data_IF_004284369478
#
_entry.id   IF_004284369478
#
_cell.length_a   1.000
_cell.length_b   1.000
_cell.length_c   1.000
_cell.angle_alpha   90.00
_cell.angle_beta   90.00
_cell.angle_gamma   90.00
#
_symmetry.space_group_name_H-M   'P 1'
#
loop_
_entity.id
_entity.type
_entity.pdbx_description
1 polymer ?
#
# COMPACT_ATOMS: atom_id res chain seq x y z
N UNK A 1 -35.48 -74.20 -7.03
CA UNK A 1 -35.64 -73.29 -6.00
C UNK A 1 -34.45 -72.50 -5.73
N UNK A 2 -34.36 -71.36 -6.08
CA UNK A 2 -33.40 -70.17 -6.20
C UNK A 2 -33.18 -69.02 -5.16
N UNK A 3 -33.23 -68.65 -4.54
CA UNK A 3 -33.43 -67.06 -3.65
C UNK A 3 -32.29 -66.22 -4.52
N UNK A 4 -32.53 -65.35 -5.81
CA UNK A 4 -31.70 -63.90 -5.79
C UNK A 4 -31.40 -62.84 -4.52
N UNK A 5 -30.89 -63.07 -4.36
CA UNK A 5 -29.89 -61.79 -3.29
C UNK A 5 -29.97 -60.25 -3.86
N UNK A 6 -31.30 -59.44 -3.74
CA UNK A 6 -31.49 -58.00 -4.39
C UNK A 6 -30.16 -57.57 -3.62
N UNK A 7 -29.10 -56.84 -3.78
CA UNK A 7 -28.06 -55.76 -3.31
C UNK A 7 -28.33 -54.59 -3.65
N UNK A 8 -28.94 -53.85 -2.78
CA UNK A 8 -29.90 -52.42 -2.10
C UNK A 8 -28.05 -51.52 -2.21
N UNK A 9 -27.78 -50.67 -3.11
CA UNK A 9 -26.36 -49.80 -3.00
C UNK A 9 -27.25 -48.46 -2.43
N UNK A 10 -26.93 -48.36 -1.25
CA UNK A 10 -27.10 -47.14 -0.53
C UNK A 10 -26.05 -46.21 -0.69
N UNK A 11 -26.60 -45.07 -1.66
CA UNK A 11 -25.92 -43.95 -2.44
C UNK A 11 -25.76 -42.85 -0.92
N UNK A 12 -24.48 -42.94 -0.17
CA UNK A 12 -25.15 -41.53 0.87
C UNK A 12 -24.61 -40.75 0.18
N UNK A 13 -25.71 -39.91 0.38
CA UNK A 13 -25.34 -38.53 -0.39
C UNK A 13 -24.97 -37.57 1.01
N UNK A 14 -24.19 -37.08 0.43
CA UNK A 14 -23.19 -36.15 2.36
C UNK A 14 -23.58 -34.65 1.67
N UNK A 15 -24.76 -33.62 2.69
CA UNK A 15 -25.42 -32.84 2.99
C UNK A 15 -24.26 -31.57 2.63
N UNK A 16 -24.06 -31.21 2.07
CA UNK A 16 -23.49 -29.47 1.95
C UNK A 16 -23.85 -28.86 3.21
N UNK A 17 -23.04 -28.56 3.91
CA UNK A 17 -22.68 -27.73 4.93
C UNK A 17 -22.64 -26.60 4.32
N UNK A 18 -23.92 -25.80 4.24
CA UNK A 18 -23.87 -24.19 3.94
C UNK A 18 -23.52 -23.76 5.29
N UNK A 19 -22.22 -23.07 5.45
CA UNK A 19 -22.09 -22.59 6.50
C UNK A 19 -22.96 -20.65 6.44
N UNK A 20 -24.10 -20.84 6.53
CA UNK A 20 -24.75 -19.50 6.98
C UNK A 20 -23.98 -18.91 7.81
N UNK A 21 -23.39 -17.68 7.05
CA UNK A 21 -22.57 -16.82 7.84
C UNK A 21 -23.80 -16.17 8.51
N UNK A 22 -23.89 -15.31 10.03
CA UNK A 22 -25.20 -14.79 10.64
C UNK A 22 -24.27 -13.33 10.52
N UNK A 23 -24.90 -12.42 9.62
CA UNK A 23 -24.92 -11.11 9.76
C UNK A 23 -25.26 -10.49 10.84
N UNK A 24 -24.67 -10.18 12.06
CA UNK A 24 -25.11 -9.13 12.67
C UNK A 24 -25.17 -7.79 12.36
N UNK A 25 -26.03 -6.92 12.10
CA UNK A 25 -26.46 -5.56 11.54
C UNK A 25 -26.65 -5.19 12.73
N UNK A 26 -25.82 -4.50 13.42
CA UNK A 26 -25.70 -3.85 14.10
C UNK A 26 -25.34 -1.70 14.34
N UNK A 27 -26.33 -1.56 13.23
CA UNK A 27 -25.68 -0.26 12.97
C UNK A 27 -26.12 0.86 14.14
N UNK A 28 -25.15 2.07 14.95
CA UNK A 28 -25.14 2.30 15.60
C UNK A 28 -25.24 4.02 14.97
N UNK A 29 -26.08 4.99 14.59
CA UNK A 29 -25.79 6.31 14.40
C UNK A 29 -25.58 7.06 15.51
N UNK A 30 -24.88 8.01 15.61
CA UNK A 30 -24.39 8.88 16.18
C UNK A 30 -24.34 10.49 15.55
N UNK A 31 -25.04 11.32 15.53
CA UNK A 31 -24.72 12.51 15.03
C UNK A 31 -23.76 13.18 16.33
N UNK A 32 -22.95 13.92 15.46
CA UNK A 32 -21.84 14.91 15.57
C UNK A 32 -22.06 16.00 15.16
N UNK A 33 -21.36 17.48 15.39
CA UNK A 33 -21.60 18.47 14.65
C UNK A 33 -20.66 18.71 13.74
N UNK A 34 -20.26 17.79 12.98
CA UNK A 34 -19.84 17.47 11.83
C UNK A 34 -20.45 16.75 10.53
N UNK A 35 -21.69 16.33 10.92
CA UNK A 35 -22.50 15.58 10.17
C UNK A 35 -22.86 14.56 10.34
N UNK A 36 -23.83 13.88 9.62
CA UNK A 36 -24.48 12.37 10.15
C UNK A 36 -23.10 11.71 9.84
N UNK A 37 -22.90 10.59 10.66
CA UNK A 37 -22.14 9.67 10.73
C UNK A 37 -22.59 7.96 11.29
N UNK A 38 -22.59 7.03 10.35
CA UNK A 38 -23.07 5.85 10.15
C UNK A 38 -21.96 4.33 10.35
N UNK A 39 -22.13 4.05 10.98
CA UNK A 39 -21.18 2.58 11.29
C UNK A 39 -21.59 1.06 10.97
N UNK A 40 -21.14 0.51 10.34
CA UNK A 40 -21.28 -0.91 9.92
C UNK A 40 -19.87 -1.73 10.08
N UNK A 41 -20.48 -3.11 10.35
CA UNK A 41 -19.24 -4.10 11.01
C UNK A 41 -19.61 -5.12 10.39
N UNK A 42 -18.45 -5.71 9.65
CA UNK A 42 -18.68 -7.00 8.64
C UNK A 42 -17.48 -8.01 8.85
N UNK A 43 -18.16 -8.91 9.40
CA UNK A 43 -17.16 -9.82 9.74
C UNK A 43 -16.63 -11.09 9.20
N UNK A 44 -15.49 -11.78 8.81
CA UNK A 44 -15.24 -12.63 7.75
C UNK A 44 -14.08 -13.87 8.29
N UNK A 45 -14.54 -15.16 8.17
CA UNK A 45 -13.39 -16.17 8.89
C UNK A 45 -12.21 -16.67 7.55
N UNK A 46 -11.17 -16.75 7.84
CA UNK A 46 -10.21 -16.95 6.79
C UNK A 46 -9.55 -18.16 7.35
N UNK A 47 -9.81 -19.20 6.31
CA UNK A 47 -9.01 -20.37 6.22
C UNK A 47 -7.52 -20.42 6.20
N UNK A 48 -6.93 -19.34 5.59
CA UNK A 48 -5.18 -19.55 4.87
C UNK A 48 -4.74 -17.68 4.57
N UNK A 49 -4.49 -17.90 3.79
CA UNK A 49 -3.87 -16.30 3.68
C UNK A 49 -4.95 -15.57 3.11
N UNK A 50 -5.38 -14.40 3.67
CA UNK A 50 -6.34 -13.30 2.96
C UNK A 50 -5.87 -13.00 1.69
N UNK A 51 -7.15 -12.44 1.29
CA UNK A 51 -6.88 -11.47 -0.55
C UNK A 51 -7.93 -10.71 -0.21
N UNK A 52 -7.16 -9.66 -0.03
CA UNK A 52 -8.31 -8.13 0.23
C UNK A 52 -8.17 -7.13 -0.78
N UNK A 53 -9.55 -7.31 -1.17
CA UNK A 53 -9.68 -6.39 -2.36
C UNK A 53 -10.49 -5.21 -1.73
N UNK A 54 -10.01 -3.98 -1.76
CA UNK A 54 -10.70 -2.99 -1.23
C UNK A 54 -10.43 -1.57 -2.12
N UNK A 55 -11.92 -1.12 -2.33
CA UNK A 55 -12.20 -0.02 -2.92
C UNK A 55 -13.28 1.34 -2.45
N UNK A 56 -12.54 2.30 -2.54
CA UNK A 56 -13.71 3.52 -1.94
C UNK A 56 -13.32 4.62 -3.78
N UNK A 57 -14.25 5.60 -3.57
CA UNK A 57 -13.94 6.54 -4.55
C UNK A 57 -13.83 7.36 -3.82
N UNK A 58 -13.55 8.25 -2.99
CA UNK A 58 -12.59 9.14 -1.62
C UNK A 58 -12.36 8.78 -0.37
N UNK A 59 -13.28 7.71 -0.14
CA UNK A 59 -12.86 7.47 1.40
C UNK A 59 -11.26 6.54 1.36
N UNK A 60 -10.96 7.31 3.00
CA UNK A 60 -9.75 6.55 3.60
C UNK A 60 -10.06 4.78 3.85
N UNK A 61 -8.46 4.26 3.41
CA UNK A 61 -8.31 2.68 4.01
C UNK A 61 -7.55 3.26 4.84
N UNK A 62 -7.82 2.33 5.76
CA UNK A 62 -6.59 1.92 7.03
C UNK A 62 -6.86 0.62 7.40
N UNK A 63 -5.58 -0.44 7.43
CA UNK A 63 -5.52 -1.55 7.48
C UNK A 63 -4.62 -1.78 8.52
N UNK A 64 -4.98 -2.70 9.25
CA UNK A 64 -4.09 -2.96 10.67
C UNK A 64 -4.42 -4.66 11.00
N UNK A 65 -3.03 -4.42 11.35
CA UNK A 65 -2.79 -5.92 11.92
C UNK A 65 -3.81 -6.87 13.40
N UNK A 66 -4.57 -7.55 13.20
CA UNK A 66 -5.33 -8.35 14.04
C UNK A 66 -5.15 -10.03 13.95
N UNK A 67 -6.21 -10.69 14.60
CA UNK A 67 -6.46 -11.84 14.29
C UNK A 67 -5.75 -13.49 13.05
N UNK A 68 -5.29 -14.07 13.69
CA UNK A 68 -4.83 -14.98 12.84
C UNK A 68 -5.78 -15.54 11.59
N UNK A 69 -6.72 -15.66 11.71
CA UNK A 69 -7.99 -16.53 11.52
C UNK A 69 -9.79 -15.28 10.87
N UNK A 70 -9.53 -13.97 11.64
CA UNK A 70 -10.34 -13.12 11.38
C UNK A 70 -10.07 -12.28 10.55
N UNK A 71 -10.94 -11.47 9.71
CA UNK A 71 -10.59 -10.10 8.70
C UNK A 71 -11.80 -9.27 9.30
N UNK A 72 -12.06 -8.15 9.69
CA UNK A 72 -13.11 -7.73 10.35
C UNK A 72 -12.95 -6.27 9.48
N UNK A 73 -13.74 -5.73 8.86
CA UNK A 73 -14.22 -4.26 8.03
C UNK A 73 -15.49 -3.72 8.68
N UNK A 74 -14.87 -2.88 8.92
CA UNK A 74 -15.76 -1.32 9.80
C UNK A 74 -15.82 -0.56 8.50
N UNK A 75 -17.09 0.08 8.22
CA UNK A 75 -17.45 0.60 7.41
C UNK A 75 -17.94 1.60 7.91
N UNK A 76 -17.36 3.01 8.05
CA UNK A 76 -17.61 4.43 8.58
C UNK A 76 -17.75 5.34 7.73
N UNK A 77 -19.85 5.41 7.24
CA UNK A 77 -20.28 6.57 6.32
C UNK A 77 -20.19 7.63 6.80
N UNK A 78 -19.94 8.89 6.43
CA UNK A 78 -20.07 10.52 6.97
C UNK A 78 -20.84 11.35 5.55
N UNK A 79 -21.56 11.60 6.18
CA UNK A 79 -22.16 12.97 4.94
C UNK A 79 -22.94 13.84 5.56
N UNK A 80 -23.60 14.82 5.04
CA UNK A 80 -24.34 15.83 5.21
C UNK A 80 -25.50 15.94 6.03
N UNK A 81 -26.28 15.00 5.44
CA UNK A 81 -27.74 13.81 6.24
C UNK A 81 -27.74 12.76 6.25
N UNK A 82 -28.46 12.37 6.46
CA UNK A 82 -28.75 10.74 6.89
C UNK A 82 -29.15 10.16 5.17
N UNK A 83 -29.61 10.82 4.68
CA UNK A 83 -30.28 10.47 3.33
C UNK A 83 -29.31 10.35 2.40
N UNK A 84 -28.29 11.12 2.35
CA UNK A 84 -27.05 11.10 1.61
C UNK A 84 -26.26 10.09 1.72
N UNK A 85 -26.41 9.87 3.29
CA UNK A 85 -25.42 8.53 3.63
C UNK A 85 -25.89 7.34 3.22
N UNK A 86 -26.96 7.10 3.18
CA UNK A 86 -28.19 5.90 2.97
C UNK A 86 -28.29 5.63 1.45
N UNK A 87 -27.25 6.60 0.16
CA UNK A 87 -27.53 6.66 -0.78
C UNK A 87 -26.15 6.10 -1.14
N UNK A 88 -24.89 5.72 -0.58
CA UNK A 88 -23.66 5.22 -0.32
C UNK A 88 -23.58 3.44 -0.59
N UNK A 89 -23.28 2.76 -1.77
CA UNK A 89 -23.90 1.59 -1.57
C UNK A 89 -22.75 0.82 -1.69
N UNK A 90 -22.40 -0.22 -0.90
CA UNK A 90 -21.59 -0.75 -0.13
C UNK A 90 -21.40 -2.33 -0.92
N UNK A 91 -21.03 -2.89 -1.74
CA UNK A 91 -20.68 -4.24 -1.77
C UNK A 91 -19.27 -5.13 -1.19
N UNK A 92 -20.05 -5.93 -0.70
CA UNK A 92 -19.33 -6.73 0.06
C UNK A 92 -19.47 -8.73 0.09
N UNK A 93 -18.48 -9.12 -0.67
CA UNK A 93 -18.35 -10.38 -1.21
C UNK A 93 -17.61 -11.09 -0.41
N UNK A 94 -17.54 -12.15 -0.30
CA UNK A 94 -16.20 -13.31 0.48
C UNK A 94 -16.89 -14.81 -0.21
N UNK A 95 -15.60 -14.78 -1.05
CA UNK A 95 -15.58 -15.88 -1.35
C UNK A 95 -14.01 -16.93 -1.39
N UNK A 96 -14.16 -18.05 -0.02
CA UNK A 96 -13.40 -18.30 0.50
C UNK A 96 -12.50 -17.46 1.10
N UNK A 97 -11.14 -17.12 0.51
CA UNK A 97 -10.10 -16.47 1.60
C UNK A 97 -10.13 -15.37 0.95
N UNK A 98 -10.97 -14.50 -0.41
CA UNK A 98 -10.58 -13.44 -0.65
C UNK A 98 -12.01 -12.96 -0.57
N UNK A 99 -12.19 -11.66 0.11
CA UNK A 99 -12.93 -10.64 0.44
C UNK A 99 -12.89 -9.45 -0.66
N UNK A 100 -14.02 -8.74 -1.20
CA UNK A 100 -13.77 -7.76 -1.85
C UNK A 100 -15.03 -6.93 -1.29
N UNK A 101 -14.30 -5.56 -1.20
CA UNK A 101 -15.17 -4.18 -0.71
C UNK A 101 -15.35 -3.40 -1.68
N UNK A 102 -16.42 -3.01 -1.79
CA UNK A 102 -16.24 -1.66 -2.42
C UNK A 102 -17.43 -0.71 -1.78
N UNK A 103 -16.73 0.30 -2.28
CA UNK A 103 -17.79 1.65 -1.70
C UNK A 103 -18.11 2.41 -3.27
N UNK A 104 -19.34 2.48 -3.91
CA UNK A 104 -19.07 3.10 -5.04
C UNK A 104 -19.96 4.21 -4.46
N UNK A 105 -19.78 5.20 -5.56
CA UNK A 105 -20.52 6.89 -5.61
C UNK A 105 -21.96 6.41 -6.28
N UNK A 106 -22.73 7.38 -5.77
CA UNK A 106 -24.46 7.15 -5.90
C UNK A 106 -24.30 7.59 -7.66
N UNK A 107 -25.02 6.83 -8.49
CA UNK A 107 -25.26 7.34 -9.81
C UNK A 107 -26.21 8.13 -9.73
N UNK A 108 -25.76 9.12 -10.31
CA UNK A 108 -26.75 10.78 -10.63
C UNK A 108 -26.93 11.66 -9.78
N UNK A 109 -25.43 12.24 -8.75
CA UNK A 109 -25.60 13.01 -8.31
C UNK A 109 -24.87 14.49 -9.29
N UNK A 110 -25.24 15.34 -9.84
CA UNK A 110 -24.70 16.47 -9.88
C UNK A 110 -24.89 17.44 -8.66
N UNK A 111 -23.88 17.10 -7.97
CA UNK A 111 -24.08 18.15 -6.87
C UNK A 111 -23.70 19.46 -6.93
N UNK A 112 -24.56 20.62 -7.43
CA UNK A 112 -24.73 22.02 -7.76
C UNK A 112 -25.02 22.34 -5.97
N UNK A 113 -23.79 22.93 -5.54
CA UNK A 113 -23.51 23.16 -4.55
C UNK A 113 -22.13 23.13 -3.48
N UNK A 114 -21.79 24.05 -2.52
CA UNK A 114 -20.79 23.61 -1.54
C UNK A 114 -21.08 23.37 -0.45
N UNK A 115 -21.19 21.62 -0.82
CA UNK A 115 -21.89 21.28 0.32
C UNK A 115 -20.63 19.66 0.50
N UNK A 116 -20.51 19.18 1.98
CA UNK A 116 -19.99 18.16 2.31
C UNK A 116 -20.67 16.65 1.39
N UNK A 117 -19.48 16.07 0.70
CA UNK A 117 -19.68 15.65 -0.52
C UNK A 117 -19.59 13.46 0.81
N UNK A 118 -20.72 12.89 0.40
CA UNK A 118 -21.03 11.29 1.21
C UNK A 118 -19.38 10.96 0.79
N UNK A 119 -18.99 10.18 1.97
CA UNK A 119 -17.34 9.54 1.86
C UNK A 119 -17.32 8.18 2.71
N UNK A 120 -17.33 7.14 2.66
CA UNK A 120 -17.13 6.07 3.25
C UNK A 120 -15.77 5.67 3.67
N UNK A 121 -14.76 5.69 5.13
CA UNK A 121 -14.11 5.71 5.64
C UNK A 121 -14.07 3.70 5.69
N UNK A 122 -12.96 2.66 5.23
CA UNK A 122 -12.47 1.81 5.32
C UNK A 122 -11.41 1.26 6.34
N UNK A 123 -12.02 0.97 7.84
CA UNK A 123 -10.83 0.59 8.52
C UNK A 123 -10.90 -1.05 9.12
N UNK A 124 -10.04 -1.98 8.36
CA UNK A 124 -9.61 -3.45 8.16
C UNK A 124 -9.16 -3.86 8.97
N UNK A 125 -9.13 -4.69 9.68
CA UNK A 125 -8.53 -5.25 10.81
C UNK A 125 -8.08 -7.37 10.56
N UNK A 126 -6.80 -7.26 9.74
CA UNK A 126 -6.50 -8.75 8.88
C UNK A 126 -5.24 -9.38 9.57
N UNK A 127 -5.39 -10.32 9.48
CA UNK A 127 -4.14 -11.23 9.63
C UNK A 127 -2.69 -10.71 9.23
N UNK A 128 -1.79 -10.91 10.26
CA UNK A 128 -0.15 -9.97 9.76
C UNK A 128 0.50 -10.32 8.18
N UNK A 129 0.09 -11.86 7.68
CA UNK A 129 -0.07 -12.35 6.59
C UNK A 129 -1.05 -12.15 5.57
N UNK A 130 -1.03 -11.57 4.76
CA UNK A 130 -2.03 -11.47 3.61
C UNK A 130 -1.68 -10.65 2.21
N UNK A 131 -2.50 -10.91 1.04
CA UNK A 131 -2.46 -10.05 0.04
C UNK A 131 -3.60 -8.96 0.11
N UNK A 132 -3.13 -7.65 -0.21
CA UNK A 132 -4.04 -6.87 -0.07
C UNK A 132 -3.99 -5.78 -1.48
N UNK A 133 -4.98 -5.81 -2.13
CA UNK A 133 -5.05 -4.63 -3.47
C UNK A 133 -6.33 -3.77 -2.62
N UNK A 134 -5.61 -2.42 -2.89
CA UNK A 134 -6.88 -1.30 -1.92
C UNK A 134 -6.25 0.04 -2.54
N UNK A 135 -7.89 0.34 -3.20
CA UNK A 135 -7.60 1.20 -4.11
C UNK A 135 -8.78 2.59 -3.91
N UNK A 136 -7.86 4.05 -4.03
CA UNK A 136 -9.07 5.19 -3.55
C UNK A 136 -8.59 6.10 -4.91
N UNK A 137 -9.91 6.86 -4.82
CA UNK A 137 -9.83 8.11 -6.02
C UNK A 137 -8.55 9.06 -5.06
N UNK A 138 -9.29 9.81 -4.06
CA UNK A 138 -8.39 10.88 -3.51
C UNK A 138 -8.45 10.43 -1.86
N UNK A 139 -8.71 9.75 -0.99
CA UNK A 139 -8.85 9.03 0.10
C UNK A 139 -7.21 8.75 0.19
N UNK A 140 -6.90 8.70 1.24
CA UNK A 140 -5.35 8.33 1.91
C UNK A 140 -5.57 7.00 2.16
N UNK A 141 -4.49 6.24 2.50
CA UNK A 141 -4.21 5.11 2.27
C UNK A 141 -3.51 4.88 3.35
N UNK A 142 -3.61 4.21 4.88
CA UNK A 142 -2.63 3.33 5.55
C UNK A 142 -2.81 2.24 5.61
N UNK A 143 -1.77 1.63 5.93
CA UNK A 143 -1.31 0.33 6.44
C UNK A 143 -0.14 0.00 7.28
N UNK A 144 -0.08 -1.05 8.08
CA UNK A 144 0.25 -1.37 9.62
C UNK A 144 1.07 -3.13 9.34
N UNK A 145 1.84 -3.31 9.55
CA UNK A 145 2.48 -4.55 9.99
C UNK A 145 2.00 -5.56 9.23
N UNK A 146 1.51 -5.60 7.77
CA UNK A 146 1.13 -6.67 6.98
C UNK A 146 2.50 -7.26 6.18
N UNK A 147 2.84 -8.11 5.83
CA UNK A 147 3.19 -8.70 4.67
C UNK A 147 2.99 -9.61 3.84
N UNK A 148 3.04 -9.52 2.65
CA UNK A 148 2.57 -10.46 1.27
C UNK A 148 2.56 -9.88 0.29
N UNK A 149 1.75 -9.75 -0.59
CA UNK A 149 1.84 -8.90 -1.86
C UNK A 149 0.83 -7.76 -1.41
N UNK A 150 1.54 -6.71 -1.61
CA UNK A 150 0.77 -5.31 -1.21
C UNK A 150 0.56 -3.99 -2.49
N UNK A 151 -0.65 -3.80 -3.24
CA UNK A 151 -0.83 -2.97 -3.76
C UNK A 151 -2.01 -1.95 -3.61
N UNK A 152 -1.31 -1.13 -3.01
CA UNK A 152 -1.74 0.13 -2.62
C UNK A 152 -2.20 1.53 -3.94
N UNK A 153 -2.82 1.84 -4.11
CA UNK A 153 -3.18 3.21 -5.29
C UNK A 153 -4.22 4.29 -4.69
N UNK A 154 -3.78 4.99 -5.02
CA UNK A 154 -4.90 6.37 -5.01
C UNK A 154 -4.43 7.37 -5.88
N UNK A 155 -5.35 8.06 -5.69
CA UNK A 155 -5.35 9.73 -7.07
C UNK A 155 -4.63 10.75 -6.38
N UNK A 156 -4.49 11.10 -5.51
CA UNK A 156 -4.72 12.30 -4.90
C UNK A 156 -4.04 12.25 -3.53
N UNK A 157 -4.80 10.98 -2.80
CA UNK A 157 -4.24 10.40 -1.72
C UNK A 157 -2.88 10.54 -1.56
N UNK A 158 -2.61 10.53 -0.01
CA UNK A 158 -1.21 10.10 0.93
C UNK A 158 -1.16 8.51 1.05
N UNK A 159 -0.08 7.96 1.18
CA UNK A 159 0.10 6.82 1.08
C UNK A 159 1.34 6.79 2.66
N UNK A 160 0.58 6.19 3.45
CA UNK A 160 1.44 5.60 4.72
C UNK A 160 1.57 4.50 5.35
N UNK A 161 3.04 3.65 5.43
CA UNK A 161 2.75 2.24 5.56
C UNK A 161 4.11 2.58 6.77
N UNK A 162 3.93 1.50 7.56
CA UNK A 162 4.75 1.48 8.78
C UNK A 162 4.56 -0.68 8.68
N UNK A 163 5.95 -1.34 8.88
CA UNK A 163 6.41 -2.48 8.76
C UNK A 163 6.08 -3.24 8.29
N UNK A 164 5.56 -3.02 6.71
CA UNK A 164 5.23 -4.07 5.64
C UNK A 164 6.29 -4.73 5.13
N UNK A 165 6.55 -5.62 4.47
CA UNK A 165 7.62 -6.17 3.24
C UNK A 165 6.48 -7.36 2.41
N UNK A 166 7.02 -7.98 1.92
CA UNK A 166 6.95 -8.85 0.57
C UNK A 166 7.17 -8.17 -0.77
N UNK A 167 6.34 -8.29 -1.71
CA UNK A 167 6.35 -7.03 -2.66
C UNK A 167 5.12 -6.62 -3.00
N UNK A 168 5.92 -5.50 -2.74
CA UNK A 168 5.25 -4.19 -2.45
C UNK A 168 5.18 -2.73 -3.75
N UNK A 169 3.77 -2.68 -4.28
CA UNK A 169 3.83 -1.85 -5.62
C UNK A 169 2.78 -0.53 -4.56
N UNK A 170 3.36 0.45 -4.88
CA UNK A 170 2.80 1.63 -4.44
C UNK A 170 2.00 2.59 -5.66
N UNK A 171 1.06 3.37 -5.74
CA UNK A 171 1.07 4.53 -7.01
C UNK A 171 0.05 5.50 -6.25
N UNK A 172 0.47 6.43 -6.29
CA UNK A 172 -0.18 7.57 -6.16
C UNK A 172 -0.13 8.93 -7.20
N UNK A 173 -0.55 9.72 -7.33
CA UNK A 173 -0.81 10.73 -8.36
C UNK A 173 0.20 11.79 -7.68
N UNK A 174 -0.79 12.98 -6.66
CA UNK A 174 0.04 14.02 -6.33
C UNK A 174 0.27 13.83 -4.58
N UNK A 175 -0.41 12.86 -4.15
CA UNK A 175 0.12 12.34 -3.18
C UNK A 175 0.92 12.39 -2.29
N UNK A 176 1.77 12.72 -1.04
CA UNK A 176 3.16 12.41 -0.55
C UNK A 176 3.43 10.53 0.20
N UNK A 177 4.11 10.17 -0.36
CA UNK A 177 4.44 8.76 0.23
C UNK A 177 5.35 8.84 1.17
N UNK A 178 5.03 8.15 2.31
CA UNK A 178 5.60 7.80 3.67
C UNK A 178 5.95 6.79 4.24
N UNK A 179 6.89 5.90 4.31
CA UNK A 179 7.18 4.11 4.54
C UNK A 179 8.55 4.25 5.63
N UNK A 180 8.07 3.49 6.46
CA UNK A 180 8.97 2.91 7.76
C UNK A 180 8.86 1.56 7.91
N UNK A 181 9.97 1.12 7.90
CA UNK A 181 10.20 -0.70 8.27
C UNK A 181 9.76 -1.48 7.45
N UNK A 182 10.02 -0.82 5.91
CA UNK A 182 10.01 -1.69 4.47
C UNK A 182 11.23 -2.75 4.42
N UNK A 183 10.56 -3.81 4.24
CA UNK A 183 11.47 -5.13 3.78
C UNK A 183 10.82 -6.06 2.65
N UNK A 184 11.51 -6.39 1.82
CA UNK A 184 11.84 -7.00 0.29
C UNK A 184 11.69 -6.41 -0.71
N UNK A 185 9.86 -6.57 -1.35
CA UNK A 185 10.85 -5.61 -3.02
C UNK A 185 9.68 -4.15 -2.67
N UNK A 186 10.23 -3.31 -3.31
CA UNK A 186 9.49 -1.97 -3.37
C UNK A 186 9.44 -1.96 -4.32
N UNK A 187 8.35 -1.17 -5.06
CA UNK A 187 8.29 -0.52 -6.24
C UNK A 187 7.21 0.65 -5.90
N UNK A 188 7.55 1.54 -6.19
CA UNK A 188 6.80 3.13 -5.56
C UNK A 188 6.95 4.22 -6.75
N UNK A 189 5.77 4.56 -7.30
CA UNK A 189 4.88 5.40 -8.59
C UNK A 189 4.70 6.49 -7.97
N UNK A 190 5.25 7.82 -8.35
CA UNK A 190 3.96 9.06 -7.39
C UNK A 190 4.47 9.80 -8.75
N UNK A 191 3.55 11.11 -9.04
CA UNK A 191 3.46 12.24 -9.79
C UNK A 191 4.69 13.17 -9.55
N UNK A 192 3.63 13.93 -8.68
CA UNK A 192 4.45 15.32 -7.79
C UNK A 192 4.35 15.21 -6.14
N UNK A 193 4.14 14.07 -5.45
CA UNK A 193 4.51 13.50 -4.48
C UNK A 193 5.58 13.83 -4.14
N UNK A 194 6.19 13.91 -2.73
CA UNK A 194 7.23 13.61 -2.05
C UNK A 194 7.20 12.13 -1.79
N UNK A 195 8.66 11.32 -1.37
CA UNK A 195 8.54 10.51 -0.76
C UNK A 195 9.49 10.34 -0.33
N UNK A 196 9.32 9.64 0.78
CA UNK A 196 9.93 9.10 2.16
C UNK A 196 10.05 7.73 3.02
N UNK A 197 11.17 6.97 2.50
CA UNK A 197 11.14 6.08 2.71
C UNK A 197 12.59 5.33 3.92
N UNK A 198 11.53 4.92 4.73
CA UNK A 198 13.00 4.02 6.08
C UNK A 198 12.70 2.50 5.89
N UNK A 199 14.11 1.80 6.05
CA UNK A 199 14.21 0.28 5.94
C UNK A 199 15.39 -0.71 5.43
N UNK A 200 14.81 -1.85 4.90
CA UNK A 200 16.21 -2.66 4.43
C UNK A 200 15.13 -3.79 3.26
N UNK A 201 14.70 -2.65 1.88
CA UNK A 201 13.97 -3.20 1.07
C UNK A 201 15.02 -3.90 0.35
N UNK A 202 14.84 -5.71 -0.40
CA UNK A 202 15.84 -6.24 -0.98
C UNK A 202 15.71 -5.44 -2.70
N UNK A 203 14.73 -5.06 -3.18
CA UNK A 203 14.90 -4.27 -3.97
C UNK A 203 14.25 -3.42 -3.82
N UNK A 204 14.70 -1.87 -4.15
CA UNK A 204 13.96 -0.18 -4.39
C UNK A 204 13.64 0.21 -5.79
N UNK A 205 13.01 0.31 -6.12
CA UNK A 205 12.27 1.15 -7.23
C UNK A 205 11.53 2.15 -6.85
N UNK A 206 11.98 3.51 -6.94
CA UNK A 206 11.64 4.47 -6.77
C UNK A 206 11.24 5.84 -7.72
N UNK A 207 10.17 6.01 -7.91
CA UNK A 207 9.82 7.42 -9.05
C UNK A 207 9.08 8.01 -8.89
N UNK A 208 9.26 9.51 -8.99
CA UNK A 208 8.40 10.67 -8.83
C UNK A 208 8.88 11.90 -10.48
N UNK A 209 7.87 12.47 -10.39
CA UNK A 209 7.90 13.28 -11.42
C UNK A 209 8.75 14.58 -10.79
N UNK A 210 8.17 14.98 -9.80
CA UNK A 210 8.39 16.64 -9.73
C UNK A 210 9.15 16.41 -8.29
N UNK A 211 8.69 15.75 -7.27
CA UNK A 211 8.67 15.10 -5.84
C UNK A 211 9.80 15.20 -5.29
N UNK A 212 10.31 15.23 -4.44
CA UNK A 212 11.58 14.77 -3.92
C UNK A 212 11.72 13.74 -3.04
N UNK A 213 12.59 12.93 -3.24
CA UNK A 213 13.13 11.38 -2.56
C UNK A 213 14.24 11.77 -1.80
N UNK A 214 13.70 10.99 -0.59
CA UNK A 214 13.99 10.81 0.68
C UNK A 214 14.19 9.09 1.30
N UNK A 215 15.40 8.56 1.17
CA UNK A 215 15.41 7.02 1.39
C UNK A 215 16.71 7.09 2.50
N UNK A 216 16.51 6.13 3.30
CA UNK A 216 16.97 6.05 4.61
C UNK A 216 17.11 4.39 4.33
N UNK A 217 18.06 3.71 4.30
CA UNK A 217 18.62 3.02 4.26
C UNK A 217 18.98 2.14 5.88
N UNK A 218 18.44 1.39 6.55
CA UNK A 218 19.00 0.80 7.63
C UNK A 218 20.07 0.63 7.98
N UNK A 219 20.71 0.24 9.11
CA UNK A 219 21.83 -0.74 9.50
C UNK A 219 21.36 -2.23 9.38
N UNK A 220 22.39 -3.18 8.08
CA UNK A 220 22.15 -4.13 7.98
C UNK A 220 21.34 -4.21 6.70
N UNK A 221 21.02 -3.01 5.88
CA UNK A 221 20.88 -3.60 4.67
C UNK A 221 21.42 -3.46 3.26
N UNK A 222 21.41 -4.62 2.72
CA UNK A 222 21.46 -5.78 1.89
C UNK A 222 20.58 -5.17 0.57
N UNK A 223 21.06 -5.22 -0.45
CA UNK A 223 20.71 -5.00 -1.95
C UNK A 223 20.71 -6.60 -2.24
N UNK A 224 19.85 -7.17 -2.65
CA UNK A 224 19.59 -8.43 -3.62
C UNK A 224 19.31 -8.24 -4.88
N UNK A 225 18.90 -7.20 -5.35
CA UNK A 225 19.08 -6.60 -6.86
C UNK A 225 19.31 -4.98 -6.65
N UNK A 226 19.55 -4.42 -8.26
CA UNK A 226 19.65 -3.15 -7.90
C UNK A 226 18.58 -2.33 -7.55
N UNK A 227 18.90 -1.22 -7.06
CA UNK A 227 18.26 -0.21 -6.51
C UNK A 227 17.86 0.88 -7.84
N UNK A 228 17.00 1.49 -7.67
CA UNK A 228 16.91 2.73 -8.96
C UNK A 228 16.05 3.75 -7.89
N UNK A 229 16.63 5.41 -7.71
CA UNK A 229 15.82 6.35 -7.85
C UNK A 229 15.79 7.18 -8.54
N UNK A 230 14.24 7.85 -9.02
CA UNK A 230 14.37 8.42 -10.09
C UNK A 230 13.65 9.76 -9.97
N UNK A 231 13.63 11.12 -9.90
CA UNK A 231 12.93 12.12 -10.35
C UNK A 231 12.97 13.19 -11.48
N UNK A 232 11.79 13.74 -11.51
CA UNK A 232 12.56 14.73 -12.70
C UNK A 232 12.82 16.37 -12.03
N UNK A 233 12.07 16.75 -11.31
CA UNK A 233 12.80 18.09 -11.19
C UNK A 233 13.01 18.29 -8.98
N UNK A 234 12.58 17.30 -8.39
CA UNK A 234 13.17 16.89 -6.99
C UNK A 234 14.47 16.63 -6.51
N UNK A 235 14.99 16.82 -5.49
CA UNK A 235 15.95 16.57 -5.27
C UNK A 235 16.19 14.99 -4.44
N UNK A 236 16.92 14.07 -4.95
CA UNK A 236 17.27 12.98 -3.89
C UNK A 236 18.35 12.73 -2.94
N UNK A 237 18.01 12.48 -1.60
CA UNK A 237 18.49 12.12 -0.33
C UNK A 237 18.73 10.89 -0.21
N UNK A 238 20.04 10.07 -0.22
CA UNK A 238 19.96 8.54 0.20
C UNK A 238 20.89 8.57 1.67
N UNK A 239 20.32 8.44 2.25
CA UNK A 239 21.17 7.81 3.77
C UNK A 239 21.42 6.34 4.03
N UNK A 240 22.92 6.37 3.94
CA UNK A 240 23.28 5.06 3.53
C UNK A 240 24.04 4.67 4.79
N UNK A 241 23.86 3.12 5.62
CA UNK A 241 24.87 2.83 6.50
C UNK A 241 27.06 3.05 6.14
N UNK A 242 27.49 3.12 6.57
CA UNK A 242 28.92 3.29 6.73
C UNK A 242 29.90 2.57 5.83
N UNK A 243 29.28 1.20 6.26
CA UNK A 243 29.55 0.04 5.29
C UNK A 243 28.70 -0.80 4.41
N UNK A 244 27.95 0.04 3.63
CA UNK A 244 27.08 -0.38 2.73
C UNK A 244 27.49 -0.37 1.19
N UNK A 245 27.45 -1.51 0.91
CA UNK A 245 27.85 -1.56 -0.63
C UNK A 245 27.30 -1.76 -1.46
N UNK A 246 28.00 -0.95 -2.87
CA UNK A 246 27.15 -1.16 -3.88
C UNK A 246 27.85 -0.61 -5.25
N UNK A 247 27.88 -1.04 -6.66
CA UNK A 247 28.24 -0.05 -7.57
C UNK A 247 27.22 1.23 -8.02
N UNK A 248 27.50 2.46 -7.75
CA UNK A 248 26.80 3.76 -7.74
C UNK A 248 26.93 4.11 -8.75
N UNK A 249 25.84 4.77 -9.69
CA UNK A 249 25.46 5.25 -11.01
C UNK A 249 24.73 6.50 -10.67
N UNK A 250 25.27 7.90 -9.88
CA UNK A 250 23.97 8.94 -9.73
C UNK A 250 24.69 9.87 -10.66
N UNK A 251 23.36 10.58 -11.51
CA UNK A 251 23.51 11.88 -12.12
C UNK A 251 22.13 12.57 -12.10
N UNK A 252 22.56 14.09 -12.34
CA UNK A 252 21.81 15.31 -12.53
C UNK A 252 22.04 15.43 -13.90
N UNK A 253 20.67 16.25 -14.16
CA UNK A 253 20.78 17.47 -16.03
C UNK A 253 21.22 18.53 -15.25
N UNK A 254 20.41 19.13 -14.30
CA UNK A 254 20.70 20.64 -14.10
C UNK A 254 20.81 20.86 -12.38
N UNK A 255 21.94 20.27 -11.75
CA UNK A 255 22.23 20.64 -10.32
C UNK A 255 23.58 20.00 -9.53
N UNK A 256 23.86 19.31 -8.85
CA UNK A 256 24.89 18.63 -8.15
C UNK A 256 24.63 17.05 -7.53
N UNK A 257 25.74 16.64 -7.80
CA UNK A 257 25.83 15.58 -6.88
C UNK A 257 27.15 15.07 -5.78
N UNK A 258 26.80 15.31 -4.88
CA UNK A 258 27.18 15.31 -3.29
C UNK A 258 27.18 14.17 -2.62
N UNK A 259 28.29 13.40 -2.28
CA UNK A 259 28.81 12.57 -1.55
C UNK A 259 29.98 12.87 -0.25
N UNK A 260 29.01 12.41 0.98
CA UNK A 260 29.60 12.94 1.98
C UNK A 260 30.32 10.97 2.18
N UNK A 261 30.02 9.66 1.65
CA UNK A 261 30.98 8.70 1.31
C UNK A 261 31.97 8.80 0.87
N UNK A 262 32.64 7.46 1.17
CA UNK A 262 33.69 7.78 -0.14
C UNK A 262 33.55 6.65 -1.17
N UNK A 263 33.48 7.04 -2.18
CA UNK A 263 33.33 6.43 -3.78
C UNK A 263 34.54 6.22 -4.22
N UNK A 264 35.53 4.81 -4.25
CA UNK A 264 36.36 4.56 -4.95
C UNK A 264 35.79 4.63 -6.48
N UNK A 265 37.07 4.81 -7.09
CA UNK A 265 37.58 4.76 -8.84
C UNK A 265 36.45 6.05 -9.20
N UNK A 266 36.25 7.02 -8.42
CA UNK A 266 35.20 8.23 -9.51
C UNK A 266 36.38 9.18 -10.03
N UNK A 267 35.93 10.01 -10.69
CA UNK A 267 36.40 10.67 -11.08
C UNK A 267 35.82 12.05 -10.68
N UNK A 268 36.96 12.71 -9.92
CA UNK A 268 35.91 13.50 -9.22
C UNK A 268 35.63 15.07 -9.89
N UNK A 269 35.98 14.86 -11.06
CA UNK A 269 35.85 16.24 -11.79
C UNK A 269 34.40 17.05 -12.23
N UNK A 270 33.64 15.74 -12.50
CA UNK A 270 32.30 15.82 -12.67
C UNK A 270 31.53 16.67 -11.61
N UNK A 271 30.78 17.85 -11.61
CA UNK A 271 29.40 18.33 -10.70
C UNK A 271 28.16 17.32 -10.83
N UNK A 272 28.41 17.16 -11.84
CA UNK A 272 26.76 16.61 -12.27
C UNK A 272 26.62 14.82 -12.31
N UNK A 273 27.67 14.50 -12.11
CA UNK A 273 28.17 12.79 -12.21
C UNK A 273 28.71 12.20 -10.92
N UNK A 274 28.44 11.16 -10.87
CA UNK A 274 29.62 10.54 -9.42
C UNK A 274 29.00 9.08 -9.69
N UNK A 275 30.40 8.42 -10.17
CA UNK A 275 30.34 7.11 -10.95
C UNK A 275 31.55 6.63 -9.87
N UNK A 276 31.32 5.00 -9.60
CA UNK A 276 32.40 4.18 -8.34
C UNK A 276 31.62 3.42 -7.63
N UNK A 277 32.50 3.02 -6.62
CA UNK A 277 32.47 1.99 -5.99
C UNK A 277 31.78 2.45 -4.35
N UNK A 278 30.93 2.06 -3.72
CA UNK A 278 30.40 1.96 -2.48
C UNK A 278 31.21 1.17 -1.46
N UNK A 279 32.08 0.80 -0.77
CA UNK A 279 32.22 0.03 0.31
C UNK A 279 32.86 -1.09 -0.82
N UNK A 280 32.38 -2.45 -0.98
CA UNK A 280 32.90 -3.83 -1.56
C UNK A 280 32.77 -3.61 -3.40
N UNK A 281 31.53 -3.00 -3.63
CA UNK A 281 30.90 -2.77 -4.63
C UNK A 281 29.33 -3.45 -4.69
N UNK A 282 28.88 -4.06 -5.64
CA UNK A 282 28.19 -4.75 -5.94
C UNK A 282 26.99 -4.48 -6.88
N UNK A 283 25.70 -4.79 -6.10
CA UNK A 283 24.56 -4.21 -7.06
C UNK A 283 24.58 -2.95 -7.58
N UNK A 284 23.67 -2.65 -8.62
CA UNK A 284 23.82 -1.38 -9.01
C UNK A 284 22.95 -0.21 -8.47
N UNK A 285 23.39 0.60 -7.48
CA UNK A 285 22.80 1.99 -7.03
C UNK A 285 22.66 2.99 -8.01
N UNK A 286 21.32 2.65 -8.95
CA UNK A 286 21.19 3.81 -9.77
C UNK A 286 21.00 5.21 -9.00
N UNK A 287 20.93 6.38 -9.20
CA UNK A 287 20.31 7.61 -8.95
C UNK A 287 20.10 9.23 -9.95
N UNK A 288 19.24 9.29 -10.40
CA UNK A 288 18.89 10.16 -11.59
C UNK A 288 17.61 11.29 -11.17
N UNK A 289 18.21 12.50 -11.34
CA UNK A 289 17.40 13.64 -11.43
C UNK A 289 17.68 14.81 -12.80
N UNK A 290 16.49 15.37 -13.04
CA UNK A 290 17.01 15.95 -13.91
C UNK A 290 17.03 17.52 -13.32
N UNK A 291 16.10 18.02 -12.41
CA UNK A 291 17.03 19.50 -12.27
C UNK A 291 17.60 19.43 -10.65
N UNK A 292 16.92 18.76 -9.98
CA UNK A 292 17.36 18.39 -8.88
C UNK A 292 18.89 18.12 -8.24
N UNK A 293 19.27 17.95 -6.90
CA UNK A 293 20.59 17.87 -6.29
C UNK A 293 20.65 16.58 -5.73
N UNK A 294 21.16 15.53 -5.98
CA UNK A 294 21.58 14.17 -5.26
C UNK A 294 22.41 14.36 -4.00
N UNK A 295 22.34 13.96 -3.22
CA UNK A 295 23.26 13.96 -1.92
C UNK A 295 22.93 12.57 -1.64
N UNK A 296 24.43 12.09 -1.11
CA UNK A 296 24.55 10.44 -0.55
C UNK A 296 24.80 10.58 0.38
N UNK A 297 24.58 10.50 2.12
CA UNK A 297 24.74 10.68 3.84
C UNK A 297 24.97 9.63 3.88
N UNK A 298 25.91 9.62 5.16
CA UNK A 298 25.93 8.54 6.05
C UNK A 298 24.94 8.62 7.06
N UNK A 299 24.28 7.29 7.25
CA UNK A 299 23.43 7.63 8.35
C UNK A 299 23.43 6.62 9.86
#
# INVERSE_FOLDING_TARGET
MGQEAVQTRMKFVLPAVAVASTLLAGGCVVVDSQGHIARDEKRFTVSGTPDLHLTTFDGSIEIRPGDDRQVTVEIEKRGPTQEEIDKLQIDVKQDGNRIDVEVKRPAHEIVFGWGMTPTARLIVTMPRSGNVVARSGDGSIRIERVTGHLELRTGDGSIKANGIGGDVTLQTGDGSVALDGITGRLDLQTSDGSVTVAGQPDVAKVHTGDGSITFRAESGAVMKDDWSFTTGDGSVSLYLPSDFSAELDASTGDGSVHSELTVSGSDSQERKALHGQLGQGGKLLKVRTGDGSIRLRAS
#
